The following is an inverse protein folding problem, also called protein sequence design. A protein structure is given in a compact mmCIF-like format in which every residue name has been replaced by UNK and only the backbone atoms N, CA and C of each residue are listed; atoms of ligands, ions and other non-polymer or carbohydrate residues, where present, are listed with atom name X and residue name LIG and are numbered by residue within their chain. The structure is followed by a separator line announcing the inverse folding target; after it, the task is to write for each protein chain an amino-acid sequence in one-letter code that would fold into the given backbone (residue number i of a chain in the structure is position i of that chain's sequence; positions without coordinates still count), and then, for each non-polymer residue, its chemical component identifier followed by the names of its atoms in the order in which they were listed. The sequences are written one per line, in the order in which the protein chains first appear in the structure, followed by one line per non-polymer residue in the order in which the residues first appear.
data_IF_275134402758
#
_entry.id   IF_275134402758
#
_cell.length_a   1.000
_cell.length_b   1.000
_cell.length_c   1.000
_cell.angle_alpha   90.00
_cell.angle_beta   90.00
_cell.angle_gamma   90.00
#
_symmetry.space_group_name_H-M   'P 1'
#
loop_
_entity.id
_entity.type
_entity.pdbx_description
1 polymer ?
#
# COMPACT_ATOMS: atom_id res chain seq x y z
N UNK A 1 13.91 -32.37 21.22
CA UNK A 1 13.34 -31.72 19.88
C UNK A 1 14.26 -31.16 18.95
N UNK A 2 13.40 -31.36 17.34
CA UNK A 2 14.93 -30.26 16.30
C UNK A 2 15.00 -28.94 17.22
N UNK A 3 15.77 -28.46 16.44
CA UNK A 3 16.50 -26.72 17.18
C UNK A 3 14.80 -26.03 16.02
N UNK A 4 14.48 -26.47 15.03
CA UNK A 4 13.51 -25.55 13.83
C UNK A 4 12.30 -25.86 15.01
N UNK A 5 11.57 -26.70 15.50
CA UNK A 5 10.68 -27.23 15.75
C UNK A 5 10.81 -26.35 17.27
N UNK A 6 11.50 -25.97 17.69
CA UNK A 6 11.91 -25.36 19.14
C UNK A 6 11.46 -24.13 18.97
N UNK A 7 12.38 -23.33 17.68
CA UNK A 7 12.06 -22.02 17.26
C UNK A 7 10.51 -21.83 16.73
N UNK A 8 9.72 -22.65 16.30
CA UNK A 8 8.66 -22.76 15.69
C UNK A 8 7.49 -22.83 17.17
N UNK A 9 7.95 -23.11 18.22
CA UNK A 9 6.76 -23.41 18.89
C UNK A 9 6.87 -22.07 19.79
N UNK A 10 8.77 -21.67 20.18
CA UNK A 10 8.84 -20.35 20.79
C UNK A 10 8.19 -18.76 19.93
N UNK A 11 7.97 -18.95 18.76
CA UNK A 11 7.43 -17.73 17.96
C UNK A 11 5.65 -18.09 17.86
N UNK A 12 5.52 -19.20 17.99
CA UNK A 12 3.93 -19.77 18.56
C UNK A 12 3.29 -18.81 19.62
N UNK A 13 4.34 -19.34 20.48
CA UNK A 13 3.97 -18.55 21.80
C UNK A 13 4.04 -17.23 22.44
N UNK A 14 4.47 -15.96 21.52
CA UNK A 14 4.70 -14.59 21.53
C UNK A 14 6.24 -14.76 22.20
N UNK A 15 7.61 -15.74 22.16
CA UNK A 15 8.54 -16.23 23.15
C UNK A 15 9.74 -15.35 22.28
N UNK A 16 9.51 -13.87 22.08
CA UNK A 16 10.61 -13.16 21.12
C UNK A 16 12.07 -13.27 21.56
N UNK A 17 12.11 -13.30 23.26
CA UNK A 17 13.53 -13.39 23.34
C UNK A 17 14.08 -15.08 23.12
N UNK A 18 13.56 -15.91 23.26
CA UNK A 18 14.11 -17.15 23.10
C UNK A 18 13.81 -17.63 22.25
N UNK A 19 12.99 -17.30 21.48
CA UNK A 19 13.06 -17.53 19.43
C UNK A 19 14.29 -17.29 18.52
N UNK A 20 14.80 -15.64 19.39
CA UNK A 20 15.81 -14.87 18.59
C UNK A 20 16.92 -15.74 18.85
N UNK A 21 16.82 -16.22 20.22
CA UNK A 21 18.28 -16.93 21.12
C UNK A 21 18.44 -18.44 20.08
N UNK A 22 17.04 -19.01 19.87
CA UNK A 22 17.59 -20.41 19.22
C UNK A 22 17.96 -19.85 17.90
N UNK A 23 17.19 -18.72 17.32
CA UNK A 23 17.75 -18.89 15.59
C UNK A 23 18.88 -18.49 15.55
N UNK A 24 19.93 -17.46 16.44
CA UNK A 24 20.88 -17.51 16.73
C UNK A 24 22.06 -19.02 16.86
N UNK A 25 21.57 -19.70 17.60
CA UNK A 25 22.04 -20.83 18.06
C UNK A 25 21.88 -22.39 16.29
N UNK A 26 20.82 -21.98 15.82
CA UNK A 26 20.30 -22.85 14.45
C UNK A 26 21.23 -21.96 13.46
N UNK A 27 21.48 -20.31 13.06
CA UNK A 27 22.75 -19.64 12.19
C UNK A 27 24.37 -20.33 13.16
N UNK A 28 24.69 -20.81 13.73
CA UNK A 28 25.72 -20.73 14.36
C UNK A 28 26.35 -22.59 14.13
N UNK A 29 25.20 -22.91 13.82
CA UNK A 29 25.03 -24.35 13.84
C UNK A 29 25.11 -24.67 12.37
N UNK A 30 24.83 -23.84 11.67
CA UNK A 30 24.97 -23.59 9.71
C UNK A 30 23.32 -24.80 9.83
N UNK A 31 22.18 -24.41 10.48
CA UNK A 31 20.98 -25.08 10.06
C UNK A 31 20.08 -24.51 9.34
N UNK A 32 20.45 -22.91 9.65
CA UNK A 32 19.74 -21.61 8.80
C UNK A 32 20.65 -20.95 7.77
N UNK A 33 20.37 -20.55 6.65
CA UNK A 33 21.53 -19.51 6.19
C UNK A 33 21.27 -17.88 6.30
N UNK A 34 22.39 -17.50 6.39
CA UNK A 34 22.53 -16.13 7.10
C UNK A 34 21.82 -15.36 6.39
N UNK A 35 20.79 -15.06 5.33
CA UNK A 35 19.86 -14.27 5.22
C UNK A 35 18.85 -14.67 5.64
N UNK A 36 17.94 -15.83 5.22
CA UNK A 36 17.02 -16.04 5.85
C UNK A 36 16.60 -16.10 7.65
N UNK A 37 17.92 -16.41 8.19
CA UNK A 37 18.28 -15.77 9.36
C UNK A 37 18.17 -14.46 10.09
N UNK A 38 18.66 -13.58 8.94
CA UNK A 38 18.70 -12.03 9.20
C UNK A 38 17.17 -11.71 8.65
N UNK A 39 16.31 -12.26 8.03
CA UNK A 39 15.20 -11.82 7.83
C UNK A 39 13.78 -12.41 8.85
N UNK A 40 14.50 -13.75 9.58
CA UNK A 40 13.26 -14.06 10.23
C UNK A 40 13.56 -12.93 11.40
N UNK A 41 14.76 -12.72 11.97
CA UNK A 41 14.99 -11.93 13.01
C UNK A 41 14.35 -10.83 12.92
N UNK A 42 14.09 -10.33 11.81
CA UNK A 42 13.72 -8.93 11.71
C UNK A 42 12.10 -8.87 11.77
N UNK A 43 11.66 -9.89 11.42
CA UNK A 43 10.17 -10.92 11.66
C UNK A 43 9.83 -11.06 13.11
N UNK A 44 10.44 -11.48 13.71
CA UNK A 44 10.14 -11.32 15.27
C UNK A 44 10.43 -10.34 16.00
N UNK A 45 11.93 -9.04 15.21
CA UNK A 45 11.77 -7.85 15.90
C UNK A 45 10.35 -6.69 15.34
N UNK A 46 10.14 -7.25 14.75
CA UNK A 46 8.64 -6.09 14.19
C UNK A 46 7.41 -7.10 14.94
N UNK A 47 7.35 -8.64 15.41
CA UNK A 47 6.25 -9.10 16.35
C UNK A 47 6.51 -7.99 17.61
N UNK A 48 7.41 -8.65 18.24
CA UNK A 48 7.88 -8.17 19.86
C UNK A 48 7.62 -5.88 19.64
N UNK A 49 7.83 -5.71 18.39
CA UNK A 49 7.68 -4.18 18.43
C UNK A 49 5.89 -3.70 18.38
N UNK A 50 5.23 -4.46 17.57
CA UNK A 50 3.89 -4.38 17.78
C UNK A 50 3.49 -4.70 18.89
N UNK A 51 3.45 -5.75 19.86
CA UNK A 51 3.26 -5.13 21.07
C UNK A 51 3.64 -4.66 21.85
N UNK A 52 5.35 -4.07 21.60
CA UNK A 52 5.87 -3.00 22.66
C UNK A 52 5.09 -1.70 22.50
N UNK A 53 4.66 -1.44 21.16
CA UNK A 53 4.15 -0.05 20.75
C UNK A 53 2.98 0.53 22.07
N UNK A 54 1.80 -0.29 22.37
CA UNK A 54 0.95 0.27 23.23
C UNK A 54 1.92 1.22 24.61
N UNK A 55 2.75 0.51 25.30
CA UNK A 55 3.43 0.60 26.14
C UNK A 55 4.87 1.34 26.24
N UNK A 56 5.85 1.14 25.42
CA UNK A 56 7.29 1.84 24.82
C UNK A 56 6.40 2.52 23.72
N UNK A 57 6.67 3.24 22.67
CA UNK A 57 6.47 3.77 21.55
C UNK A 57 8.50 4.11 21.04
N UNK A 58 8.66 4.06 22.27
CA UNK A 58 10.55 4.32 21.85
C UNK A 58 11.32 3.04 21.11
N UNK A 59 11.36 1.63 22.49
CA UNK A 59 11.74 0.58 22.24
C UNK A 59 11.13 -0.03 21.01
N UNK A 60 9.85 -0.10 20.63
CA UNK A 60 8.96 -0.01 19.31
C UNK A 60 9.78 0.28 18.12
N UNK A 61 9.81 1.56 18.07
CA UNK A 61 10.65 1.79 17.36
C UNK A 61 11.76 1.68 16.82
N UNK A 62 12.56 1.21 18.05
CA UNK A 62 14.51 1.06 17.86
C UNK A 62 14.03 -0.96 17.34
N UNK A 63 12.92 -1.31 17.74
CA UNK A 63 13.05 -2.71 17.35
C UNK A 63 12.94 -2.54 16.01
N UNK A 64 11.89 -1.86 15.29
CA UNK A 64 11.47 -1.81 13.99
C UNK A 64 12.56 -1.32 13.04
N UNK A 65 13.18 -0.39 13.29
CA UNK A 65 14.34 0.14 12.86
C UNK A 65 15.40 -0.79 12.50
N UNK A 66 15.47 -1.55 13.59
CA UNK A 66 16.74 -2.79 13.33
C UNK A 66 16.27 -3.90 12.48
N UNK A 67 14.55 -4.15 12.40
CA UNK A 67 14.00 -5.04 11.63
C UNK A 67 14.22 -4.56 10.02
N UNK A 68 14.32 -3.43 10.11
CA UNK A 68 14.18 -2.32 8.53
C UNK A 68 15.80 -2.64 8.16
N UNK A 69 16.89 -2.41 9.54
CA UNK A 69 18.18 -2.94 9.15
C UNK A 69 18.85 -4.23 8.13
N UNK A 70 17.74 -5.37 8.61
CA UNK A 70 18.54 -6.43 8.47
C UNK A 70 17.31 -6.73 7.08
N UNK A 71 16.00 -6.39 7.02
CA UNK A 71 15.51 -6.66 5.77
C UNK A 71 14.33 -5.42 5.71
N UNK A 72 15.00 -4.74 4.51
CA UNK A 72 14.46 -2.98 4.06
C UNK A 72 13.19 -3.11 3.38
N UNK A 73 12.74 -4.61 2.62
CA UNK A 73 11.39 -4.60 1.87
C UNK A 73 10.48 -5.18 2.88
N UNK A 74 10.77 -5.09 4.39
CA UNK A 74 9.52 -5.76 5.53
C UNK A 74 8.49 -4.53 5.71
N UNK A 75 7.34 -4.76 4.29
CA UNK A 75 6.24 -3.58 5.03
C UNK A 75 5.84 -3.61 6.30
N UNK A 76 5.75 -4.64 7.27
CA UNK A 76 5.10 -4.53 8.36
C UNK A 76 6.15 -3.27 9.33
N UNK A 77 7.21 -3.74 9.18
CA UNK A 77 8.19 -3.33 9.86
C UNK A 77 8.44 -1.47 9.33
N UNK A 78 8.07 -1.12 8.19
CA UNK A 78 7.93 -0.23 7.52
C UNK A 78 6.89 0.87 7.91
N UNK A 79 5.29 0.14 7.88
CA UNK A 79 4.21 0.97 8.30
C UNK A 79 4.64 1.36 9.73
N UNK A 80 4.74 0.26 10.57
CA UNK A 80 4.98 0.90 12.33
C UNK A 80 5.94 1.55 12.46
N UNK A 81 6.69 1.43 12.00
CA UNK A 81 8.08 3.32 11.70
C UNK A 81 7.57 4.54 11.76
N UNK A 82 7.16 4.06 10.48
CA UNK A 82 6.63 4.93 9.80
C UNK A 82 5.51 6.08 10.38
N UNK A 83 4.70 4.97 11.05
CA UNK A 83 3.49 5.66 11.61
C UNK A 83 4.17 6.03 13.59
N UNK A 84 4.84 5.50 13.82
CA UNK A 84 5.66 5.91 15.05
C UNK A 84 6.49 7.10 14.78
N UNK A 85 6.85 7.47 13.44
CA UNK A 85 7.97 8.17 13.30
C UNK A 85 6.91 9.49 13.21
N UNK A 86 5.84 9.43 12.82
CA UNK A 86 4.88 10.29 12.12
C UNK A 86 4.29 10.57 13.67
N UNK A 87 4.03 9.99 14.40
CA UNK A 87 2.90 10.33 15.81
C UNK A 87 4.41 11.34 16.36
N UNK A 88 5.63 11.07 16.21
CA UNK A 88 6.45 11.77 17.27
C UNK A 88 7.15 13.45 16.52
N UNK A 89 6.00 13.53 15.25
CA UNK A 89 6.33 14.79 14.38
C UNK A 89 7.33 14.59 13.37
N UNK A 90 8.32 14.00 13.51
CA UNK A 90 9.56 13.70 12.43
C UNK A 90 8.83 13.16 11.04
N UNK A 91 8.18 14.04 10.32
CA UNK A 91 7.83 13.75 9.21
C UNK A 91 8.37 13.39 8.02
N UNK A 92 9.48 14.08 8.03
CA UNK A 92 10.91 13.93 7.22
C UNK A 92 11.29 12.53 7.05
N UNK A 93 11.45 11.94 8.60
CA UNK A 93 12.17 10.79 8.91
C UNK A 93 10.89 9.19 8.31
N UNK A 94 9.63 9.51 8.37
CA UNK A 94 8.79 8.72 8.40
C UNK A 94 8.41 8.88 7.17
N UNK A 95 8.41 9.84 6.60
CA UNK A 95 8.20 9.80 4.47
C UNK A 95 9.28 8.84 3.77
N UNK A 96 10.39 9.26 4.34
CA UNK A 96 11.53 8.90 3.71
C UNK A 96 11.64 7.59 4.23
N UNK A 97 11.31 6.69 5.20
CA UNK A 97 11.99 5.40 5.66
C UNK A 97 10.47 4.30 4.52
N UNK A 98 9.16 5.47 4.66
CA UNK A 98 7.88 4.48 3.83
C UNK A 98 8.36 4.17 2.25
N UNK A 99 8.73 5.84 1.64
CA UNK A 99 9.33 5.67 0.61
C UNK A 99 10.42 4.64 0.20
N UNK A 100 11.28 4.41 0.70
CA UNK A 100 12.32 3.37 0.91
C UNK A 100 11.94 2.19 1.17
N UNK A 101 11.24 1.58 1.50
CA UNK A 101 10.61 0.76 1.97
C UNK A 101 9.22 0.12 0.54
N UNK A 102 8.46 1.21 0.40
CA UNK A 102 7.49 1.39 -0.96
C UNK A 102 8.04 0.89 -2.49
N UNK A 103 9.67 1.61 -2.79
CA UNK A 103 10.42 1.14 -4.14
C UNK A 103 10.91 -0.10 -4.22
N UNK A 104 10.51 -1.00 -2.71
CA UNK A 104 10.90 -2.36 -3.18
C UNK A 104 9.66 -3.52 -3.21
N UNK A 105 8.68 -3.14 -2.03
CA UNK A 105 7.77 -4.20 -1.79
C UNK A 105 6.19 -2.65 -2.32
N UNK A 106 5.54 -2.34 -3.15
CA UNK A 106 4.23 -1.70 -2.60
C UNK A 106 3.18 -2.55 -2.19
N UNK A 107 2.89 -1.51 -1.38
CA UNK A 107 1.56 -1.94 -0.25
C UNK A 107 0.64 -1.10 -0.10
N UNK A 108 -0.58 -1.72 0.23
CA UNK A 108 -2.05 -0.31 0.43
C UNK A 108 -1.59 0.25 1.65
N UNK A 109 -1.34 -0.35 2.63
CA UNK A 109 -0.37 -0.18 4.31
C UNK A 109 0.43 1.24 4.89
N UNK A 110 1.65 0.84 3.62
CA UNK A 110 2.73 2.00 3.11
C UNK A 110 1.95 3.13 2.79
N UNK A 111 1.07 3.22 1.71
CA UNK A 111 0.47 4.35 1.35
C UNK A 111 -0.49 5.17 1.80
N UNK A 112 -1.15 4.22 3.03
CA UNK A 112 -1.70 5.04 3.74
C UNK A 112 -1.00 5.36 5.05
N UNK A 113 -0.13 5.30 5.32
CA UNK A 113 1.20 5.49 6.48
C UNK A 113 1.74 6.72 5.80
N UNK A 114 1.85 6.78 4.33
CA UNK A 114 2.68 7.66 3.93
C UNK A 114 1.64 9.22 3.43
N UNK A 115 0.74 8.96 3.03
CA UNK A 115 -0.54 9.66 3.30
C UNK A 115 -0.99 10.83 4.47
N UNK A 116 -1.17 9.63 5.32
CA UNK A 116 -1.18 10.85 6.88
C UNK A 116 0.05 11.48 8.15
N UNK A 117 1.50 10.27 7.07
CA UNK A 117 2.30 11.07 7.97
C UNK A 117 2.87 12.21 8.00
N UNK A 118 2.08 12.91 8.16
CA UNK A 118 1.69 14.84 7.99
C UNK A 118 0.62 14.71 8.59
N UNK A 119 0.44 14.88 10.09
CA UNK A 119 -1.04 15.26 10.69
C UNK A 119 -1.38 16.74 10.05
N UNK A 120 -2.67 16.65 10.39
CA UNK A 120 -3.94 18.00 9.86
C UNK A 120 -3.78 18.49 8.16
N UNK A 121 -3.02 17.65 7.43
CA UNK A 121 -3.33 17.74 5.78
C UNK A 121 -4.51 17.36 5.41
N UNK A 122 -4.86 18.88 4.98
CA UNK A 122 -5.99 18.29 3.51
C UNK A 122 -6.23 17.41 2.82
N UNK A 123 -7.37 16.47 2.08
CA UNK A 123 -7.77 15.85 1.42
C UNK A 123 -6.79 15.87 0.16
N UNK A 124 -7.25 17.24 -0.29
CA UNK A 124 -6.19 17.48 -1.22
C UNK A 124 -4.79 17.48 -1.25
N UNK A 125 -4.10 17.80 -0.06
CA UNK A 125 -2.46 17.71 0.40
C UNK A 125 -2.24 16.23 0.16
N UNK A 126 -3.05 15.61 1.26
CA UNK A 126 -2.98 13.60 1.18
C UNK A 126 -2.92 13.78 -0.47
N UNK A 127 -3.82 14.05 -1.28
CA UNK A 127 -3.85 13.41 -3.08
C UNK A 127 -2.15 13.43 -3.31
N UNK A 128 -1.63 15.10 -3.64
CA UNK A 128 -0.53 15.15 -3.88
C UNK A 128 0.53 14.73 -3.50
N UNK A 129 0.46 14.00 -2.17
CA UNK A 129 1.11 13.27 -1.33
C UNK A 129 1.82 11.90 -2.17
N UNK A 130 0.46 11.48 -2.21
CA UNK A 130 -0.03 10.07 -2.76
C UNK A 130 0.56 9.77 -3.95
N UNK A 131 0.74 11.12 -4.98
CA UNK A 131 0.73 11.11 -5.83
C UNK A 131 2.52 10.95 -6.53
N UNK A 132 2.82 11.64 -5.41
CA UNK A 132 4.39 11.52 -4.83
C UNK A 132 5.14 10.65 -5.15
N UNK A 133 4.05 9.62 -4.38
CA UNK A 133 4.25 7.90 -3.80
C UNK A 133 4.47 6.96 -5.09
N UNK A 134 3.27 7.76 -5.91
CA UNK A 134 3.09 6.43 -6.79
C UNK A 134 4.27 6.63 -8.41
N UNK A 135 4.89 7.98 -8.19
CA UNK A 135 5.45 7.94 -9.34
C UNK A 135 6.89 7.59 -9.07
N UNK A 136 7.01 6.48 -7.60
CA UNK A 136 8.14 5.98 -7.43
C UNK A 136 8.23 4.72 -8.25
N UNK A 137 6.76 4.22 -8.55
CA UNK A 137 6.58 2.72 -9.21
C UNK A 137 4.97 3.17 -9.83
N UNK A 138 5.91 3.78 -11.03
CA UNK A 138 4.49 3.53 -12.41
C UNK A 138 3.89 2.45 -12.63
N UNK A 139 4.67 1.35 -13.00
CA UNK A 139 4.15 0.32 -13.50
C UNK A 139 3.40 -0.39 -12.32
N UNK A 140 3.46 -0.41 -10.99
CA UNK A 140 2.59 -1.43 -10.49
C UNK A 140 1.05 -0.73 -9.67
N UNK A 141 0.31 -1.52 -9.84
CA UNK A 141 -1.01 -1.06 -9.44
C UNK A 141 -1.89 -0.47 -8.30
N UNK A 142 -0.77 -0.65 -7.30
CA UNK A 142 -0.55 -0.52 -5.92
C UNK A 142 -0.63 1.46 -5.60
N UNK A 143 0.43 1.64 -6.50
CA UNK A 143 -0.05 3.19 -6.69
C UNK A 143 -1.04 3.41 -7.39
N UNK A 144 -1.56 3.20 -8.61
CA UNK A 144 -2.69 3.76 -9.18
C UNK A 144 -4.20 3.43 -8.33
N UNK A 145 -4.31 2.45 -7.85
CA UNK A 145 -5.15 2.34 -6.44
C UNK A 145 -4.76 3.27 -5.44
N UNK A 146 -3.80 3.26 -4.94
CA UNK A 146 -3.23 4.60 -3.65
C UNK A 146 -3.52 5.93 -4.06
N UNK A 147 -3.71 6.65 -5.67
CA UNK A 147 -4.29 7.47 -5.94
C UNK A 147 -5.56 8.09 -6.52
N UNK A 148 -6.18 6.56 -6.63
CA UNK A 148 -7.35 6.93 -6.73
C UNK A 148 -8.13 7.04 -5.55
N UNK A 149 -7.82 5.85 -4.45
CA UNK A 149 -8.23 6.31 -3.01
C UNK A 149 -8.14 7.81 -2.41
N UNK A 150 -7.30 7.73 -2.28
CA UNK A 150 -7.04 9.54 -2.08
C UNK A 150 -7.48 10.79 -2.73
N UNK A 151 -7.81 10.58 -3.98
CA UNK A 151 -8.98 11.45 -5.46
C UNK A 151 -10.11 10.81 -4.63
N UNK A 152 -10.68 9.99 -4.55
CA UNK A 152 -11.84 10.15 -3.98
C UNK A 152 -12.16 10.67 -2.41
N UNK A 153 -10.89 10.58 -1.43
CA UNK A 153 -11.46 11.30 -0.72
C UNK A 153 -11.17 12.64 -1.02
N UNK A 154 -10.69 13.09 -1.78
CA UNK A 154 -10.73 14.62 -1.96
C UNK A 154 -11.46 14.97 -3.01
N UNK A 155 -12.72 13.90 -3.18
CA UNK A 155 -14.01 14.21 -4.53
C UNK A 155 -13.15 14.24 -5.57
N UNK A 156 -12.39 14.30 -6.04
CA UNK A 156 -11.33 14.06 -7.47
C UNK A 156 -11.43 13.32 -8.60
N UNK A 157 -13.29 12.94 -8.57
CA UNK A 157 -13.82 11.94 -9.10
C UNK A 157 -12.95 11.66 -10.26
N UNK A 158 -12.81 12.35 -11.45
CA UNK A 158 -12.09 12.04 -12.95
C UNK A 158 -10.74 12.03 -12.68
N UNK A 159 -10.02 12.36 -12.07
CA UNK A 159 -8.87 11.94 -11.72
C UNK A 159 -8.12 10.91 -10.54
N UNK A 160 -9.25 10.26 -10.14
CA UNK A 160 -9.63 9.10 -9.40
C UNK A 160 -9.88 7.96 -10.48
N UNK A 161 -10.60 8.03 -11.93
CA UNK A 161 -10.98 7.26 -13.08
C UNK A 161 -9.82 6.96 -13.62
N UNK A 162 -9.08 8.42 -13.88
CA UNK A 162 -7.76 8.67 -14.48
C UNK A 162 -6.58 7.30 -14.41
N UNK A 163 -6.21 7.59 -12.97
CA UNK A 163 -5.61 6.51 -12.21
C UNK A 163 -5.95 5.09 -12.25
N UNK A 164 -7.11 4.82 -12.23
CA UNK A 164 -7.40 3.12 -12.51
C UNK A 164 -7.23 2.97 -14.14
N UNK A 165 -7.71 4.04 -15.11
CA UNK A 165 -8.22 3.65 -16.06
C UNK A 165 -7.42 2.51 -17.40
N UNK A 166 -5.58 2.53 -16.93
CA UNK A 166 -5.02 1.64 -17.55
C UNK A 166 -5.23 0.11 -16.60
N UNK A 167 -5.81 -0.66 -15.66
CA UNK A 167 -6.54 -1.49 -14.74
C UNK A 167 -8.03 -1.96 -15.05
N UNK A 168 -8.97 -1.09 -15.67
CA UNK A 168 -9.89 -1.61 -16.02
C UNK A 168 -10.55 -2.64 -17.06
N UNK A 169 -9.18 -2.58 -18.28
CA UNK A 169 -9.08 -4.04 -18.97
C UNK A 169 -9.02 -5.30 -17.92
N UNK A 170 -9.56 -6.19 -19.16
CA UNK A 170 -8.50 -7.51 -18.59
C UNK A 170 -8.60 -7.92 -17.01
N UNK A 171 -9.87 -8.52 -16.78
CA UNK A 171 -10.64 -8.81 -15.79
C UNK A 171 -10.16 -7.88 -14.46
N UNK A 172 -10.47 -6.35 -14.26
CA UNK A 172 -9.95 -5.98 -13.04
C UNK A 172 -10.33 -6.05 -11.67
N UNK A 173 -9.51 -6.33 -10.50
CA UNK A 173 -9.83 -6.96 -9.16
C UNK A 173 -11.04 -6.14 -8.39
N UNK A 174 -11.26 -7.38 -7.69
CA UNK A 174 -12.77 -7.08 -6.80
C UNK A 174 -12.27 -5.43 -5.67
N UNK A 175 -11.16 -5.16 -5.70
CA UNK A 175 -11.01 -4.08 -4.87
C UNK A 175 -11.20 -2.84 -6.19
N UNK A 176 -10.66 -3.10 -7.38
CA UNK A 176 -10.47 -2.02 -8.45
C UNK A 176 -12.50 -2.02 -8.68
N UNK A 177 -12.76 -2.72 -8.67
CA UNK A 177 -14.52 -2.55 -9.20
C UNK A 177 -14.93 -1.78 -7.99
N UNK A 178 -14.56 -2.33 -6.83
CA UNK A 178 -15.34 -1.54 -5.63
C UNK A 178 -15.05 0.02 -5.25
N UNK A 179 -14.07 -0.12 -6.04
CA UNK A 179 -13.47 1.45 -6.09
C UNK A 179 -13.81 2.35 -7.38
N UNK A 180 -13.93 1.96 -8.30
CA UNK A 180 -14.51 2.54 -9.46
C UNK A 180 -16.50 2.43 -8.92
N UNK A 181 -16.87 1.30 -8.26
CA UNK A 181 -18.36 2.10 -7.95
C UNK A 181 -18.02 3.18 -6.92
N UNK A 182 -17.51 3.10 -5.82
CA UNK A 182 -17.37 4.47 -5.11
C UNK A 182 -17.17 5.82 -5.97
N UNK A 183 -16.20 5.58 -7.09
CA UNK A 183 -15.97 7.10 -8.02
C UNK A 183 -17.40 7.18 -8.65
N UNK A 184 -18.30 6.53 -9.19
CA UNK A 184 -19.23 6.51 -10.22
C UNK A 184 -20.49 7.07 -9.56
N UNK A 185 -20.68 6.33 -8.04
CA UNK A 185 -21.49 6.78 -6.82
C UNK A 185 -21.64 8.16 -6.39
N UNK A 186 -20.34 8.53 -6.22
CA UNK A 186 -19.92 10.23 -6.01
C UNK A 186 -19.95 11.01 -6.97
N UNK A 187 -19.78 10.75 -8.47
CA UNK A 187 -19.85 11.49 -8.90
C UNK A 187 -22.02 11.41 -9.39
N UNK A 188 -22.25 10.65 -8.94
CA UNK A 188 -24.30 10.69 -8.92
C UNK A 188 -24.50 9.24 -9.80
N UNK A 189 -23.64 9.18 -10.52
CA UNK A 189 -23.81 8.01 -11.94
C UNK A 189 -24.15 6.63 -11.33
N UNK A 190 -25.14 6.28 -10.22
CA UNK A 190 -26.04 4.87 -9.39
C UNK A 190 -25.89 4.03 -10.55
N UNK A 191 -26.48 4.43 -11.67
CA UNK A 191 -26.30 2.97 -12.76
C UNK A 191 -25.10 2.53 -12.69
N UNK A 192 -24.45 3.30 -13.03
CA UNK A 192 -22.39 2.34 -12.75
C UNK A 192 -22.32 2.27 -12.22
N UNK A 193 -22.35 2.71 -11.45
CA UNK A 193 -22.36 2.24 -9.51
C UNK A 193 -22.37 0.89 -9.17
N UNK A 194 -23.92 0.49 -9.71
CA UNK A 194 -24.46 -0.92 -9.57
C UNK A 194 -24.04 -2.47 -10.56
N UNK A 195 -23.70 -0.92 -11.47
CA UNK A 195 -22.87 -1.89 -12.43
C UNK A 195 -21.35 -2.52 -11.76
N UNK A 196 -20.61 -1.72 -11.79
CA UNK A 196 -19.09 -2.16 -11.27
C UNK A 196 -19.41 -2.88 -9.52
N UNK A 197 -20.50 -2.67 -8.84
CA UNK A 197 -20.47 -3.42 -7.70
C UNK A 197 -20.63 -5.06 -8.53
N UNK A 198 -21.87 -4.71 -9.55
CA UNK A 198 -21.94 -6.29 -10.08
C UNK A 198 -20.97 -6.72 -10.81
N UNK A 199 -20.31 -6.10 -11.14
CA UNK A 199 -18.56 -6.86 -11.46
C UNK A 199 -17.84 -7.16 -10.28
N UNK A 200 -17.52 -6.36 -9.31
CA UNK A 200 -16.97 -7.00 -8.59
C UNK A 200 -17.36 -8.31 -7.57
N UNK A 201 -18.58 -8.90 -7.74
CA UNK A 201 -18.91 -10.01 -7.47
C UNK A 201 -18.31 -11.23 -7.92
N UNK A 202 -17.46 -10.70 -9.09
CA UNK A 202 -17.49 -11.81 -9.84
C UNK A 202 -15.80 -11.51 -10.61
N UNK A 203 -15.35 -10.52 -10.03
CA UNK A 203 -13.64 -9.96 -10.40
C UNK A 203 -12.75 -10.87 -9.39
N UNK A 204 -11.80 -10.99 -10.44
CA UNK A 204 -10.52 -11.68 -9.54
C UNK A 204 -10.38 -11.50 -7.87
N UNK A 205 -9.80 -12.14 -7.05
CA UNK A 205 -9.62 -11.96 -5.75
C UNK A 205 -8.08 -11.00 -6.01
N UNK A 206 -8.25 -9.95 -4.88
CA UNK A 206 -6.70 -8.64 -4.73
C UNK A 206 -5.87 -9.32 -4.08
N UNK A 207 -4.31 -9.04 -3.78
CA UNK A 207 -3.51 -9.21 -3.17
C UNK A 207 -3.92 -9.37 -1.77
N UNK A 208 -3.07 -10.32 -1.29
CA UNK A 208 -3.92 -10.25 0.44
C UNK A 208 -2.28 -11.06 1.22
N UNK A 209 -2.25 -11.42 2.46
CA UNK A 209 -1.29 -11.79 2.88
C UNK A 209 -1.96 -13.70 3.41
N UNK A 210 -0.85 -14.13 2.79
CA UNK A 210 -1.04 -15.63 2.12
C UNK A 210 0.11 -16.42 2.90
N UNK A 211 -0.56 -17.58 3.90
CA UNK A 211 0.73 -18.37 4.43
C UNK A 211 -0.07 -19.98 4.36
N UNK A 212 0.48 -21.08 3.77
CA UNK A 212 0.24 -22.29 3.69
C UNK A 212 -1.37 -22.49 3.78
N UNK A 213 -2.19 -22.04 2.75
CA UNK A 213 -3.58 -22.31 2.52
C UNK A 213 -4.41 -21.35 3.41
N UNK A 214 -3.60 -20.52 3.86
CA UNK A 214 -4.46 -19.69 4.56
C UNK A 214 -4.52 -17.99 4.26
N UNK A 215 -5.46 -17.00 4.36
CA UNK A 215 -5.77 -15.68 4.03
C UNK A 215 -5.87 -15.20 4.98
N UNK A 216 -4.78 -13.64 5.23
CA UNK A 216 -5.31 -12.61 6.11
C UNK A 216 -5.39 -11.48 5.44
N UNK A 217 -5.88 -10.56 5.45
CA UNK A 217 -5.93 -9.32 5.47
C UNK A 217 -5.16 -8.27 6.24
N UNK A 218 -4.21 -8.68 7.40
CA UNK A 218 -3.66 -8.35 8.02
C UNK A 218 -2.21 -9.80 8.65
N UNK A 219 -0.80 -8.93 8.04
CA UNK A 219 0.17 -9.13 8.08
C UNK A 219 0.05 -10.14 9.48
N UNK A 220 0.84 -11.25 9.58
CA UNK A 220 1.00 -12.12 10.91
C UNK A 220 2.56 -12.36 10.99
N UNK A 221 3.42 -12.58 11.80
CA UNK A 221 4.47 -13.04 11.85
C UNK A 221 4.99 -14.44 11.84
N UNK A 222 3.84 -15.40 12.41
CA UNK A 222 3.80 -16.73 12.28
C UNK A 222 2.64 -17.14 11.86
N UNK A 223 2.91 -18.66 10.45
CA UNK A 223 1.60 -19.20 10.04
C UNK A 223 0.92 -19.92 11.47
N UNK A 224 -0.96 -19.41 11.60
CA UNK A 224 -1.53 -20.30 12.40
C UNK A 224 -1.26 -21.84 12.16
N UNK A 225 -1.23 -22.01 10.93
CA UNK A 225 -1.24 -23.54 10.67
C UNK A 225 -0.18 -24.21 10.87
N UNK A 226 1.27 -23.58 10.54
CA UNK A 226 2.70 -24.56 10.34
C UNK A 226 3.15 -23.97 11.21
N UNK A 227 3.19 -22.84 11.89
CA UNK A 227 4.03 -21.92 13.29
C UNK A 227 5.34 -22.12 12.05
N UNK A 228 5.44 -21.66 11.17
CA UNK A 228 6.54 -20.98 10.67
C UNK A 228 6.60 -19.49 10.41
N UNK A 229 7.84 -18.74 11.27
CA UNK A 229 8.28 -17.19 10.98
C UNK A 229 8.77 -17.22 9.52
N UNK A 230 8.04 -16.19 9.20
CA UNK A 230 8.07 -15.12 8.20
C UNK A 230 7.55 -16.24 6.73
N UNK A 231 6.54 -16.78 7.12
CA UNK A 231 5.50 -17.72 6.19
C UNK A 231 4.30 -17.00 5.11
N UNK A 232 4.46 -15.28 5.78
CA UNK A 232 2.97 -14.76 4.92
C UNK A 232 3.49 -13.83 3.63
N UNK A 233 3.11 -13.96 2.28
CA UNK A 233 3.60 -13.55 1.37
C UNK A 233 2.50 -12.46 0.74
N UNK A 234 2.66 -11.13 0.61
CA UNK A 234 1.75 -10.50 -0.15
C UNK A 234 1.57 -10.99 -1.29
N UNK A 235 0.58 -11.61 -2.20
CA UNK A 235 -0.14 -11.80 -3.48
C UNK A 235 -1.52 -11.91 -3.85
N UNK A 236 -1.35 -12.14 -5.16
CA UNK A 236 -2.95 -12.60 -5.33
C UNK A 236 -3.20 -14.40 -4.84
N UNK A 237 -4.35 -14.28 -4.09
CA UNK A 237 -4.69 -16.10 -4.24
C UNK A 237 -4.70 -16.44 -5.79
N UNK A 238 -4.50 -17.44 -5.82
CA UNK A 238 -4.89 -18.44 -7.36
C UNK A 238 -6.64 -18.03 -7.07
N UNK A 239 -6.89 -17.75 -8.22
CA UNK A 239 -8.48 -18.09 -7.99
C UNK A 239 -8.92 -19.35 -8.29
N UNK A 240 -9.13 -20.11 -6.86
CA UNK A 240 -9.53 -21.50 -6.83
C UNK A 240 -11.28 -21.52 -7.04
N UNK A 241 -11.20 -20.99 -9.31
CA UNK A 241 -12.42 -21.94 -9.71
C UNK A 241 -12.88 -22.95 -9.58
N UNK A 242 -14.03 -23.71 -8.44
CA UNK A 242 -14.02 -24.64 -7.92
C UNK A 242 -13.82 -25.23 -6.99
N UNK A 243 -13.32 -24.63 -6.27
CA UNK A 243 -12.92 -24.96 -4.56
C UNK A 243 -13.93 -24.42 -3.22
N UNK A 244 -14.64 -24.87 -2.84
CA UNK A 244 -15.20 -24.29 -2.10
C UNK A 244 -14.97 -24.34 -0.47
N UNK A 245 -14.99 -23.11 0.26
CA UNK A 245 -15.15 -22.98 1.70
C UNK A 245 -14.28 -23.62 2.86
N UNK A 246 -13.59 -24.29 2.50
CA UNK A 246 -12.42 -24.66 3.50
C UNK A 246 -11.47 -24.26 4.33
N UNK A 247 -11.50 -23.15 3.74
CA UNK A 247 -10.03 -21.74 4.07
C UNK A 247 -10.71 -20.71 4.71
N UNK A 248 -11.84 -20.34 4.81
CA UNK A 248 -12.73 -18.91 5.11
C UNK A 248 -12.50 -18.32 6.05
N UNK A 249 -11.02 -18.75 7.11
CA UNK A 249 -11.31 -17.27 8.72
C UNK A 249 -10.54 -16.63 7.95
N UNK A 250 -11.60 -15.43 7.90
CA UNK A 250 -11.16 -14.21 7.83
C UNK A 250 -11.88 -13.76 9.54
N UNK A 251 -11.02 -13.83 10.23
CA UNK A 251 -11.19 -13.03 11.87
C UNK A 251 -11.41 -11.41 11.45
N UNK A 252 -12.22 -11.13 10.89
CA UNK A 252 -12.80 -10.15 11.68
C UNK A 252 -13.07 -10.17 13.31
N UNK A 253 -12.18 -9.03 14.00
CA UNK A 253 -12.29 -8.52 15.29
C UNK A 253 -13.58 -8.14 15.49
N UNK A 254 -14.36 -9.31 16.02
CA UNK A 254 -15.87 -8.74 16.62
C UNK A 254 -15.76 -8.78 18.35
N UNK A 255 -14.41 -8.20 18.88
CA UNK A 255 -14.29 -8.03 20.08
C UNK A 255 -14.18 -6.61 20.61
N UNK A 256 -15.06 -6.33 21.52
CA UNK A 256 -15.35 -5.19 21.92
C UNK A 256 -14.27 -4.00 21.98
N UNK A 257 -14.20 -2.38 21.48
CA UNK A 257 -13.12 -2.10 22.31
C UNK A 257 -12.56 -2.35 23.61
N UNK A 258 -11.30 -2.30 23.49
CA UNK A 258 -10.33 -2.66 25.10
C UNK A 258 -10.88 -1.72 25.61
N UNK A 259 -11.37 -1.29 26.49
CA UNK A 259 -12.09 -0.38 27.38
C UNK A 259 -10.70 -0.21 28.47
N UNK A 260 -10.10 0.85 28.37
CA UNK A 260 -8.81 1.33 29.26
C UNK A 260 -9.26 1.52 30.73
N UNK A 261 -11.00 1.27 31.02
CA UNK A 261 -10.99 1.35 32.12
C UNK A 261 -10.53 -0.16 33.50
N UNK A 262 -10.48 -0.92 32.41
CA UNK A 262 -9.92 -2.11 32.57
C UNK A 262 -8.69 -2.38 33.25
N UNK A 263 -8.10 -1.48 33.38
CA UNK A 263 -6.88 -1.63 34.32
C UNK A 263 -6.47 -0.61 35.52
N UNK A 264 -8.44 -0.60 36.04
CA UNK A 264 -8.10 0.43 37.60
C UNK A 264 -8.53 -0.91 38.19
N UNK A 265 -7.61 -1.23 38.73
CA UNK A 265 -7.71 -1.91 40.28
C UNK A 265 -6.68 -2.75 40.82
N UNK A 266 -5.68 -2.01 41.03
CA UNK A 266 -4.82 -2.87 42.97
C UNK A 266 -5.71 -1.80 43.48
N UNK A 267 -5.60 -2.00 44.57
CA UNK A 267 -5.88 -0.31 45.30
C UNK A 267 -4.72 -0.20 46.53
N UNK A 268 -4.20 0.84 46.45
CA UNK A 268 -3.28 1.47 47.18
C UNK A 268 -3.98 2.22 48.77
N UNK A 269 -3.67 1.70 49.87
CA UNK A 269 -4.72 2.32 50.83
C UNK A 269 -4.77 3.46 51.38
N UNK A 270 -6.01 4.21 51.34
CA UNK A 270 -5.98 5.64 51.29
C UNK A 270 -5.53 6.10 52.44
N UNK A 271 -4.55 7.31 52.74
CA UNK A 271 -4.41 7.76 54.04
C UNK A 271 -5.49 8.70 54.26
N UNK A 272 -5.26 9.23 55.56
CA UNK A 272 -6.81 9.77 56.33
C UNK A 272 -5.98 11.14 56.40
N UNK A 273 -7.60 12.00 56.57
CA UNK A 273 -7.18 13.50 56.70
C UNK A 273 -6.15 13.30 57.89
N UNK A 274 -5.50 15.12 57.61
CA UNK A 274 -4.74 15.72 58.58
C UNK A 274 -5.37 17.42 58.37
N UNK A 275 -5.33 18.15 60.06
CA UNK A 275 -6.24 19.39 59.76
C UNK A 275 -5.71 20.41 58.97
N UNK A 276 -6.48 21.49 58.56
CA UNK A 276 -5.50 22.80 58.08
C UNK A 276 -5.53 23.56 59.40
N UNK A 277 -4.59 24.73 59.46
CA UNK A 277 -4.55 26.03 60.46
C UNK A 277 -4.61 26.81 59.18
N UNK A 278 -5.29 28.10 59.66
CA UNK A 278 -5.53 29.61 58.89
C UNK A 278 -4.64 30.65 59.36
N UNK A 279 -4.53 31.54 58.18
CA UNK A 279 -3.77 32.82 58.09
C UNK A 279 -2.45 33.05 57.29
N UNK A 280 -2.03 33.97 56.64
CA UNK A 280 -2.81 35.05 56.40
C UNK A 280 -2.74 35.94 55.53
N UNK A 281 -3.39 37.15 55.00
CA UNK A 281 -3.78 38.47 54.70
C UNK A 281 -2.65 38.64 52.97
N UNK A 282 -3.38 39.87 52.47
CA UNK A 282 -2.34 40.85 51.58
C UNK A 282 -2.16 40.25 50.06
N UNK A 283 -4.16 40.56 49.35
CA UNK A 283 -4.08 41.18 48.18
C UNK A 283 -2.84 42.29 46.92
N UNK A 284 -2.79 41.88 46.04
CA UNK A 284 -2.45 43.02 44.74
C UNK A 284 -3.17 42.48 43.24
N UNK A 285 -3.82 43.55 43.28
CA UNK A 285 -5.15 43.83 41.90
C UNK A 285 -3.88 43.55 41.02
N UNK A 286 -4.40 43.17 39.37
CA UNK A 286 -4.58 44.23 38.37
C UNK A 286 -5.50 43.15 37.16
N UNK A 287 -6.22 43.79 35.88
CA UNK A 287 -6.99 43.44 35.07
C UNK A 287 -6.09 43.65 34.04
N UNK A 288 -6.33 42.53 32.74
CA UNK A 288 -5.50 42.28 31.60
C UNK A 288 -6.15 41.76 30.69
N UNK A 289 -6.94 42.22 29.65
CA UNK A 289 -7.65 41.69 28.84
C UNK A 289 -6.77 41.96 27.07
N UNK A 290 -6.48 41.01 26.51
CA UNK A 290 -6.37 41.05 25.03
C UNK A 290 -6.32 40.21 24.32
N UNK A 291 -7.16 39.26 23.61
CA UNK A 291 -6.32 38.67 21.86
C UNK A 291 -6.82 39.66 20.96
N UNK A 292 -6.48 39.32 19.77
CA UNK A 292 -5.86 37.71 19.18
C UNK A 292 -5.04 37.74 17.63
N UNK A 293 -4.93 37.07 17.11
CA UNK A 293 -4.13 37.24 15.85
C UNK A 293 -3.00 36.01 15.82
N UNK A 294 -2.91 35.59 14.84
CA UNK A 294 -3.02 35.33 13.54
C UNK A 294 -1.76 35.50 12.83
N UNK A 295 -1.15 35.25 12.58
CA UNK A 295 -0.14 35.69 10.81
C UNK A 295 0.28 34.36 10.47
N UNK A 296 -0.05 34.17 9.16
CA UNK A 296 0.23 33.04 8.44
C UNK A 296 1.12 33.22 6.85
N UNK A 297 2.07 32.38 6.94
CA UNK A 297 3.08 32.48 5.83
C UNK A 297 3.56 31.18 5.17
N UNK A 298 2.99 31.09 3.78
CA UNK A 298 3.54 29.78 2.74
C UNK A 298 5.58 30.29 2.96
N UNK A 299 6.43 29.12 2.97
CA UNK A 299 7.11 29.08 2.37
C UNK A 299 7.43 28.41 1.32
N UNK A 300 7.22 28.44 0.15
CA UNK A 300 7.67 28.20 -1.19
C UNK A 300 9.33 27.82 -1.19
N UNK A 301 10.13 26.98 -1.71
CA UNK A 301 11.61 27.36 -1.45
C UNK A 301 12.46 25.89 -2.50
N UNK A 302 12.41 26.96 -3.65
CA UNK A 302 13.10 26.17 -5.04
C UNK A 302 14.46 25.41 -4.58
N UNK A 303 14.32 24.92 -5.11
CA UNK A 303 15.93 23.72 -5.13
C UNK A 303 16.93 24.73 -6.16
N UNK A 304 18.09 24.77 -5.03
CA UNK A 304 19.23 25.30 -5.55
C UNK A 304 20.72 24.38 -5.66
N UNK A 305 22.05 24.16 -5.89
CA UNK A 305 22.73 23.25 -6.30
C UNK A 305 24.06 23.67 -5.60
N UNK A 306 24.54 23.19 -5.00
CA UNK A 306 25.87 22.85 -3.83
C UNK A 306 26.69 21.98 -4.02
N UNK A 307 27.99 22.78 -5.42
CA UNK A 307 29.17 21.96 -5.10
C UNK A 307 29.50 22.08 -3.91
N UNK A 308 30.91 21.07 -4.05
CA UNK A 308 31.66 20.76 -2.80
C UNK A 308 32.76 21.15 -3.38
N UNK A 309 34.08 22.52 -2.51
CA UNK A 309 35.33 22.32 -3.31
C UNK A 309 35.67 22.49 -2.05
N UNK A 310 37.26 21.90 -1.93
CA UNK A 310 37.99 21.80 -0.42
C UNK A 310 39.19 23.21 -0.45
N UNK A 311 39.52 23.50 0.56
CA UNK A 311 40.41 24.22 1.23
C UNK A 311 41.35 23.96 2.13
N UNK A 312 42.66 24.50 2.29
CA UNK A 312 43.53 24.04 2.81
C UNK A 312 44.09 24.86 3.58
N UNK A 313 44.60 24.22 5.45
CA UNK A 313 45.17 25.30 6.37
C UNK A 313 46.58 25.63 6.15
N UNK A 314 47.32 26.64 6.93
CA UNK A 314 48.66 26.91 6.42
C UNK A 314 50.05 26.62 7.69
N UNK A 315 50.91 27.05 7.48
CA UNK A 315 52.18 26.55 8.05
C UNK A 315 52.02 27.69 9.46
N UNK A 316 52.75 27.44 10.15
CA UNK A 316 54.35 26.53 10.41
C UNK A 316 54.15 26.25 12.12
N UNK A 317 55.40 25.83 12.97
CA UNK A 317 56.61 25.79 12.48
C UNK A 317 57.90 24.62 13.46
N UNK A 318 58.95 24.24 12.91
CA UNK A 318 60.00 23.59 13.12
C UNK A 318 60.35 22.70 14.32
N UNK A 319 60.63 21.89 14.46
CA UNK A 319 62.13 21.10 14.35
C UNK A 319 62.82 19.63 13.49
N UNK A 320 64.34 19.36 13.55
CA UNK A 320 64.61 17.99 13.04
C UNK A 320 66.04 17.51 14.00
N UNK A 321 66.88 16.96 13.45
CA UNK A 321 66.42 15.89 12.16
C UNK A 321 66.64 14.20 13.09
N UNK A 322 66.85 12.97 13.06
CA UNK A 322 67.67 12.73 11.65
C UNK A 322 67.46 11.02 11.26
N UNK A 323 68.49 10.17 10.75
CA UNK A 323 67.78 9.14 9.85
C UNK A 323 67.76 7.32 10.05
N UNK A 324 67.02 7.01 9.22
CA UNK A 324 67.86 5.65 8.88
C UNK A 324 68.01 6.34 7.14
N UNK A 325 68.60 4.53 6.65
CA UNK A 325 69.76 4.76 5.31
C UNK A 325 68.86 4.28 3.99
N UNK A 326 69.64 4.79 2.93
CA UNK A 326 69.12 4.56 1.62
C UNK A 326 69.45 2.87 1.78
N UNK A 327 69.03 1.77 0.25
CA UNK A 327 68.74 2.22 -0.96
C UNK A 327 68.00 1.51 -1.54
N UNK A 328 67.09 1.19 -2.82
CA UNK A 328 67.90 2.21 -4.16
C UNK A 328 66.26 2.06 -5.21
N UNK A 329 66.62 3.19 -5.71
CA UNK A 329 65.71 3.11 -7.54
C UNK A 329 66.24 2.59 -8.60
N UNK A 330 65.88 2.40 -9.57
CA UNK A 330 65.07 3.55 -10.46
C UNK A 330 63.84 3.24 -11.41
N UNK A 331 62.81 4.00 -11.78
CA UNK A 331 62.69 5.19 -13.15
C UNK A 331 62.80 3.96 -13.97
N UNK A 332 61.80 4.30 -15.17
CA UNK A 332 60.60 5.11 -15.75
C UNK A 332 59.66 4.58 -16.84
N UNK A 333 58.73 5.92 -17.09
CA UNK A 333 57.56 5.92 -18.46
C UNK A 333 58.28 5.93 -19.43
N UNK A 334 58.04 6.63 -20.62
CA UNK A 334 56.45 6.90 -20.72
C UNK A 334 55.69 6.32 -21.95
N UNK A 335 54.82 7.20 -23.00
CA UNK A 335 53.62 7.13 -23.48
C UNK A 335 53.18 6.54 -25.75
N UNK A 336 52.42 6.73 -25.75
CA UNK A 336 51.55 7.07 -26.85
C UNK A 336 51.72 6.83 -28.27
N UNK A 337 50.75 6.52 -29.08
CA UNK A 337 50.49 6.73 -30.70
C UNK A 337 50.32 5.40 -31.72
N UNK A 338 50.33 5.82 -33.06
CA UNK A 338 50.16 5.00 -33.76
C UNK A 338 50.86 5.06 -34.77
N UNK A 339 50.30 4.61 -36.12
CA UNK A 339 49.70 3.60 -37.36
C UNK A 339 49.89 3.43 -38.10
N UNK A 340 49.07 2.15 -38.59
CA UNK A 340 49.53 1.24 -40.31
C UNK A 340 50.05 0.01 -40.22
N UNK A 341 49.92 -0.20 -40.88
CA UNK A 341 49.26 -1.10 -42.39
C UNK A 341 49.35 -2.71 -43.01
N UNK A 342 48.76 -2.95 -44.02
CA UNK A 342 49.02 -3.74 -45.39
C UNK A 342 48.28 -5.16 -45.19
N UNK A 343 47.39 -5.52 -45.89
CA UNK A 343 47.35 -6.17 -46.85
C UNK A 343 46.49 -8.01 -46.75
N UNK A 344 45.75 -8.20 -47.16
CA UNK A 344 44.84 -9.32 -47.45
C UNK A 344 46.15 -10.67 -48.73
N UNK A 345 45.47 -11.55 -48.99
CA UNK A 345 43.93 -12.59 -49.14
C UNK A 345 44.22 -13.68 -48.33
N UNK A 346 42.94 -14.90 -48.67
CA UNK A 346 41.48 -14.62 -49.09
C UNK A 346 41.26 -15.38 -49.79
N UNK A 347 39.39 -15.59 -49.78
CA UNK A 347 39.13 -17.34 -50.22
C UNK A 347 38.30 -16.84 -51.23
N UNK A 348 37.63 -18.00 -51.89
CA UNK A 348 36.91 -17.59 -53.32
C UNK A 348 35.53 -17.83 -53.64
N UNK A 349 35.28 -17.07 -53.74
CA UNK A 349 34.15 -17.07 -55.16
C UNK A 349 33.32 -18.11 -55.14
N UNK A 350 31.50 -17.29 -54.56
CA UNK A 350 30.45 -17.86 -55.76
C UNK A 350 29.56 -18.24 -55.41
N UNK A 351 28.03 -17.10 -55.39
CA UNK A 351 28.06 -16.17 -56.76
C UNK A 351 26.48 -15.87 -56.60
N UNK A 352 25.65 -14.79 -56.80
CA UNK A 352 24.72 -14.04 -57.27
C UNK A 352 23.60 -14.14 -56.41
N UNK A 353 22.63 -12.91 -56.56
CA UNK A 353 22.65 -11.73 -57.19
C UNK A 353 20.96 -10.94 -56.86
N UNK A 354 21.57 -9.34 -57.01
CA UNK A 354 21.18 -8.17 -56.75
C UNK A 354 19.90 -8.03 -57.40
N UNK A 355 18.71 -7.15 -57.23
CA UNK A 355 18.96 -5.58 -56.12
C UNK A 355 17.29 -5.24 -56.19
N UNK A 356 17.57 -4.09 -55.92
CA UNK A 356 16.10 -3.54 -55.05
C UNK A 356 15.56 -2.60 -56.48
N UNK A 357 13.72 -1.98 -56.04
CA UNK A 357 13.53 -1.83 -57.19
C UNK A 357 13.02 -0.02 -57.72
N UNK A 358 12.31 0.35 -58.67
CA UNK A 358 10.86 1.40 -58.64
C UNK A 358 10.81 1.46 -60.20
N UNK A 359 9.61 1.69 -60.17
CA UNK A 359 8.52 2.55 -61.31
C UNK A 359 8.65 1.96 -62.52
N UNK A 360 7.42 1.87 -62.89
CA UNK A 360 6.67 3.36 -63.85
C UNK A 360 5.57 2.52 -64.46
N UNK A 361 4.12 3.46 -64.52
CA UNK A 361 3.55 3.45 -65.30
C UNK A 361 3.27 3.26 -66.76
N UNK A 362 1.78 3.61 -67.56
CA UNK A 362 0.57 3.60 -67.62
C UNK A 362 -0.96 2.52 -68.11
N UNK A 363 -1.79 3.15 -68.12
CA UNK A 363 -2.87 2.81 -69.22
C UNK A 363 -4.38 2.01 -68.83
N UNK A 364 -5.27 2.78 -69.04
CA UNK A 364 -6.49 1.30 -69.75
C UNK A 364 -7.71 1.22 -69.20
N UNK A 365 -8.76 2.50 -69.11
CA UNK A 365 -9.82 2.44 -69.39
C UNK A 365 -11.17 1.57 -68.40
N UNK A 366 -11.93 1.59 -68.27
CA UNK A 366 -13.60 2.72 -68.44
C UNK A 366 -14.26 2.34 -67.81
N UNK A 367 -15.64 2.59 -67.66
CA UNK A 367 -17.05 2.52 -67.36
C UNK A 367 -17.77 1.68 -66.63
N UNK A 368 -18.71 1.62 -65.84
CA UNK A 368 -19.45 1.09 -65.03
C UNK A 368 -20.76 1.11 -65.77
N UNK A 369 -21.33 0.10 -65.85
CA UNK A 369 -22.95 0.25 -65.75
C UNK A 369 -24.10 -1.05 -65.18
N UNK A 370 -24.73 -0.93 -64.81
CA UNK A 370 -25.87 -2.11 -64.56
C UNK A 370 -26.83 -2.47 -65.26
N UNK A 371 -27.58 -3.36 -65.46
CA UNK A 371 -29.24 -3.07 -65.62
C UNK A 371 -29.83 -4.01 -64.48
N UNK A 372 -31.15 -4.24 -64.52
CA UNK A 372 -32.23 -4.69 -63.60
C UNK A 372 -33.53 -5.32 -64.69
N UNK A 373 -34.67 -5.99 -63.85
CA UNK A 373 -35.54 -6.31 -64.30
C UNK A 373 -35.43 -8.01 -64.86
N UNK A 374 -36.45 -9.14 -64.98
CA UNK A 374 -38.16 -8.96 -64.62
C UNK A 374 -38.79 -10.31 -63.93
N UNK A 375 -39.98 -10.14 -63.06
CA UNK A 375 -40.59 -11.33 -63.17
C UNK A 375 -41.27 -12.07 -63.85
N UNK A 376 -42.58 -12.69 -63.49
CA UNK A 376 -43.44 -13.12 -62.27
C UNK A 376 -43.67 -14.58 -62.36
N UNK A 377 -44.39 -14.96 -60.84
CA UNK A 377 -45.52 -16.01 -61.09
C UNK A 377 -45.79 -16.14 -59.85
N UNK A 378 -46.96 -16.95 -59.60
CA UNK A 378 -47.21 -18.13 -57.98
C UNK A 378 -48.58 -18.52 -58.47
N UNK A 379 -49.54 -19.63 -57.54
CA UNK A 379 -48.90 -19.55 -56.29
C UNK A 379 -49.66 -20.75 -56.41
N UNK A 380 -49.34 -21.00 -54.30
CA UNK A 380 -50.41 -21.80 -53.62
C UNK A 380 -50.03 -21.93 -52.26
N UNK A 381 -50.69 -22.06 -51.45
CA UNK A 381 -51.21 -22.55 -50.11
C UNK A 381 -50.08 -22.75 -48.84
N UNK A 382 -50.35 -22.99 -47.81
CA UNK A 382 -49.21 -23.57 -46.16
C UNK A 382 -49.04 -22.42 -45.74
N UNK A 383 -49.89 -21.88 -44.40
CA UNK A 383 -49.67 -21.55 -43.36
C UNK A 383 -49.70 -22.38 -42.28
N UNK A 384 -48.88 -22.30 -40.69
CA UNK A 384 -48.47 -21.07 -40.25
C UNK A 384 -47.16 -21.08 -39.71
N UNK A 385 -46.95 -19.59 -39.35
CA UNK A 385 -45.79 -18.99 -38.65
C UNK A 385 -45.27 -19.78 -37.10
N UNK A 386 -44.95 -20.29 -36.56
CA UNK A 386 -44.64 -20.43 -35.42
C UNK A 386 -45.13 -19.30 -34.37
N UNK A 387 -45.70 -19.13 -33.35
CA UNK A 387 -45.87 -18.51 -32.56
C UNK A 387 -45.25 -17.70 -31.56
N UNK A 388 -45.73 -16.46 -31.19
CA UNK A 388 -44.64 -15.93 -29.98
C UNK A 388 -45.63 -16.26 -29.00
N UNK A 389 -45.05 -16.58 -27.89
CA UNK A 389 -45.62 -17.06 -26.80
C UNK A 389 -45.53 -15.91 -26.16
N UNK A 390 -47.18 -15.15 -25.90
CA UNK A 390 -47.88 -14.17 -25.16
C UNK A 390 -48.36 -14.63 -24.05
N UNK A 391 -48.03 -14.98 -22.73
CA UNK A 391 -48.63 -15.29 -21.57
C UNK A 391 -50.39 -14.91 -21.22
N UNK A 392 -51.21 -15.80 -21.40
CA UNK A 392 -52.52 -14.90 -21.04
C UNK A 392 -52.74 -14.76 -18.84
N UNK A 393 -51.58 -14.29 -18.99
CA UNK A 393 -52.30 -13.09 -17.44
C UNK A 393 -51.07 -12.22 -17.20
N UNK A 394 -51.32 -11.29 -16.66
CA UNK A 394 -50.67 -10.10 -15.59
C UNK A 394 -50.03 -11.83 -14.44
N UNK A 395 -48.96 -11.17 -14.00
CA UNK A 395 -48.09 -11.53 -12.83
C UNK A 395 -49.58 -11.20 -11.59
N UNK A 396 -49.73 -11.56 -10.36
CA UNK A 396 -50.66 -11.01 -9.23
C UNK A 396 -49.89 -9.77 -8.77
N UNK A 397 -50.49 -9.07 -8.97
CA UNK A 397 -49.60 -8.26 -7.96
C UNK A 397 -50.45 -7.81 -6.37
N UNK A 398 -49.65 -8.07 -5.17
CA UNK A 398 -49.48 -8.70 -3.65
C UNK A 398 -50.06 -7.25 -3.60
N UNK A 399 -51.21 -6.29 -3.69
CA UNK A 399 -52.07 -5.21 -3.43
C UNK A 399 -51.37 -4.43 -2.21
N UNK A 400 -51.13 -3.73 -1.63
CA UNK A 400 -50.88 -2.83 -0.64
C UNK A 400 -52.26 -3.03 0.41
N UNK A 401 -51.95 -3.73 1.71
CA UNK A 401 -52.63 -3.64 2.31
C UNK A 401 -53.59 -2.68 2.89
N UNK A 402 -54.80 -2.67 3.05
CA UNK A 402 -55.28 -1.18 3.74
C UNK A 402 -54.57 -0.24 4.91
N UNK A 403 -54.81 0.74 5.40
CA UNK A 403 -54.01 1.73 6.40
C UNK A 403 -55.47 1.27 7.58
N UNK A 404 -54.73 0.46 8.57
CA UNK A 404 -56.04 0.54 9.91
C UNK A 404 -55.72 1.64 10.28
N UNK A 405 -56.38 2.72 10.18
CA UNK A 405 -56.51 3.80 10.59
C UNK A 405 -56.88 4.28 12.49
N UNK A 406 -56.29 3.20 12.76
CA UNK A 406 -56.24 3.39 14.39
C UNK A 406 -55.90 4.39 15.41
N UNK A 407 -56.15 6.09 15.39
CA UNK A 407 -55.84 6.42 15.64
C UNK A 407 -56.08 6.14 17.29
N UNK A 408 -55.57 5.88 18.49
CA UNK A 408 -55.65 6.20 19.92
C UNK A 408 -54.45 6.53 20.27
N UNK A 409 -54.60 7.60 21.55
CA UNK A 409 -53.81 8.77 22.30
C UNK A 409 -52.61 8.25 23.08
N UNK A 410 -52.56 6.66 23.02
CA UNK A 410 -51.95 5.76 24.28
C UNK A 410 -50.25 5.61 23.55
N UNK A 411 -50.35 5.70 22.40
CA UNK A 411 -49.11 5.51 21.99
C UNK A 411 -48.08 7.20 22.04
N UNK A 412 -48.61 8.41 22.31
CA UNK A 412 -47.99 8.97 22.68
C UNK A 412 -47.75 10.00 24.01
N UNK A 413 -48.08 9.05 25.13
CA UNK A 413 -48.02 9.46 26.36
C UNK A 413 -46.55 8.74 26.60
N UNK A 414 -46.61 6.81 25.93
CA UNK A 414 -45.81 6.36 26.26
C UNK A 414 -43.89 7.23 25.66
N UNK A 415 -44.22 8.14 24.42
CA UNK A 415 -42.68 8.47 24.20
C UNK A 415 -42.69 9.08 25.26
N UNK A 416 -43.73 10.42 25.81
CA UNK A 416 -43.22 11.63 26.83
C UNK A 416 -42.71 11.17 27.74
N UNK A 417 -43.23 9.76 28.39
CA UNK A 417 -42.73 9.01 29.60
C UNK A 417 -40.53 8.39 29.33
N UNK A 418 -40.62 8.53 28.58
CA UNK A 418 -39.00 8.14 28.18
C UNK A 418 -38.53 9.09 27.84
N UNK A 419 -38.08 10.68 28.14
CA UNK A 419 -37.29 11.49 28.80
C UNK A 419 -36.93 12.46 29.81
N UNK A 420 -37.67 11.61 30.78
CA UNK A 420 -36.80 12.20 32.11
C UNK A 420 -36.60 11.14 33.05
N UNK A 421 -35.74 10.13 32.88
CA UNK A 421 -34.41 10.24 33.99
C UNK A 421 -33.00 9.79 33.28
#
# INVERSE_FOLDING_TARGET
MGVNALFDLQARSGDWDHALNTLAIARQNGHVDSAAANRRRAVLLTAEARETETFDPNKALILANEALRLAPSLVPAAELAGRLLASKGEVRAASRQLLRTWSLSPHPDLAVAYAFAKPGLSPKDRLKRVEHLAKQTPDDVEGAVAVAQAAVEAQEWQRARDALAPYLQDAPSARICTLMARIEGGSGDKGREREWLARALRAPRDRAWIADGYISDRWLPVSPVTGAVDAFEWKAPADAIGRPDETLQIEEWTGPPRDASAMRREAHPSPAPVHAPTAGDEAADRTGEATPLLDDQVIEGTAEEVAVSEAEPAKAEQTEPVPPVAETAPDEKPSDEKPLDEKTPGPTRQTQGDAEPSKEAPDGASAGVSPSVAEPAAPADGKPRAAILVPDRAPDDPGVAPEDVDETEISLERLRAAHIR
#
